data_IF_135581236375
#
_entry.id   IF_135581236375
#
_cell.length_a   1.000
_cell.length_b   1.000
_cell.length_c   1.000
_cell.angle_alpha   90.00
_cell.angle_beta   90.00
_cell.angle_gamma   90.00
#
_symmetry.space_group_name_H-M   'P 1'
#
loop_
_entity.id
_entity.type
_entity.pdbx_description
1 polymer ?
#
# COMPACT_ATOMS: atom_id res chain seq x y z
N UNK A 1 -19.75 0.19 1.22
CA UNK A 1 -19.42 1.63 0.20
C UNK A 1 -20.56 1.26 -0.87
N UNK A 2 -21.69 2.59 -1.01
CA UNK A 2 -22.42 2.20 -2.14
C UNK A 2 -21.70 3.24 -3.04
N UNK A 3 -21.96 2.67 -4.20
CA UNK A 3 -21.54 2.89 -5.45
C UNK A 3 -22.55 3.19 -6.61
N UNK A 4 -22.81 4.65 -7.01
CA UNK A 4 -23.82 4.91 -7.90
C UNK A 4 -23.86 4.02 -9.22
N UNK A 5 -24.84 3.31 -9.14
CA UNK A 5 -25.07 2.31 -10.29
C UNK A 5 -24.37 1.00 -10.29
N UNK A 6 -24.28 0.38 -9.19
CA UNK A 6 -23.15 -0.57 -8.61
C UNK A 6 -23.34 -1.07 -7.59
N UNK A 7 -24.56 -0.27 -6.42
CA UNK A 7 -24.70 -1.41 -5.34
C UNK A 7 -24.12 -0.93 -4.28
N UNK A 8 -24.17 -1.87 -3.19
CA UNK A 8 -23.10 -1.63 -2.10
C UNK A 8 -21.97 -2.67 -1.72
N UNK A 9 -21.03 -1.68 -1.88
CA UNK A 9 -19.64 -2.85 -2.34
C UNK A 9 -18.92 -3.00 -0.83
N UNK A 10 -18.55 -4.25 -0.54
CA UNK A 10 -17.52 -4.21 0.49
C UNK A 10 -16.02 -4.17 0.30
N UNK A 11 -14.97 -3.26 0.47
CA UNK A 11 -14.00 -3.66 0.33
C UNK A 11 -13.01 -3.54 0.99
N UNK A 12 -12.01 -4.82 1.31
CA UNK A 12 -11.32 -5.82 2.15
C UNK A 12 -9.88 -5.15 2.17
N UNK A 13 -9.59 -5.45 0.41
CA UNK A 13 -8.30 -5.63 0.48
C UNK A 13 -7.78 -4.00 -0.80
N UNK A 14 -6.57 -3.32 -0.33
CA UNK A 14 -6.03 -2.17 -1.04
C UNK A 14 -4.79 -2.86 -1.43
N UNK A 15 -3.88 -2.81 -3.21
CA UNK A 15 -3.18 -3.44 -3.37
C UNK A 15 -2.33 -2.16 -4.69
N UNK A 16 -1.01 -1.82 -3.92
CA UNK A 16 -0.33 -0.57 -4.30
C UNK A 16 0.83 -1.22 -5.06
N UNK A 17 1.44 -0.49 -5.90
CA UNK A 17 2.49 -0.18 -6.56
C UNK A 17 3.76 0.15 -5.51
N UNK A 18 4.80 0.00 -5.26
CA UNK A 18 5.91 0.81 -4.44
C UNK A 18 6.53 2.38 -5.29
N UNK A 19 7.32 1.79 -6.34
CA UNK A 19 8.08 3.30 -6.84
C UNK A 19 6.77 3.38 -7.80
N UNK A 20 6.29 5.50 -7.85
CA UNK A 20 6.01 5.91 -8.92
C UNK A 20 4.58 5.97 -8.03
N UNK A 21 4.20 5.18 -7.10
CA UNK A 21 3.03 5.20 -6.49
C UNK A 21 3.09 5.87 -4.63
N UNK A 22 3.79 5.07 -3.75
CA UNK A 22 3.44 5.28 -2.78
C UNK A 22 5.17 5.98 -2.21
N UNK A 23 5.96 5.68 -3.07
CA UNK A 23 7.31 6.15 -3.35
C UNK A 23 7.96 6.85 -4.42
N UNK A 24 8.97 7.70 -4.16
CA UNK A 24 10.02 8.66 -5.14
C UNK A 24 10.94 8.40 -4.75
N UNK A 25 11.64 8.12 -5.81
CA UNK A 25 13.33 7.76 -5.52
C UNK A 25 13.54 6.88 -4.90
N UNK A 26 12.46 5.42 -4.10
CA UNK A 26 12.80 4.97 -3.70
C UNK A 26 12.25 5.18 -1.90
N UNK A 27 12.11 6.52 -1.50
CA UNK A 27 11.41 6.74 -0.48
C UNK A 27 10.14 7.19 -0.43
N UNK A 28 9.42 7.11 0.91
CA UNK A 28 7.94 6.74 1.56
C UNK A 28 7.86 8.03 2.20
N UNK A 29 7.48 9.77 1.64
CA UNK A 29 7.05 10.65 2.05
C UNK A 29 6.14 9.76 3.48
N UNK A 30 6.49 10.89 4.51
CA UNK A 30 6.05 10.22 5.92
C UNK A 30 4.26 10.57 5.66
N UNK A 31 3.91 11.61 5.32
CA UNK A 31 2.41 11.50 5.16
C UNK A 31 1.99 10.27 4.51
N UNK A 32 2.69 9.73 3.56
CA UNK A 32 2.19 8.35 2.65
C UNK A 32 1.60 7.47 3.72
N UNK A 33 2.68 7.34 4.40
CA UNK A 33 3.22 6.22 5.43
C UNK A 33 2.00 6.59 6.58
N UNK A 34 1.27 7.77 7.23
CA UNK A 34 0.61 7.93 7.70
C UNK A 34 -0.93 7.44 7.09
N UNK A 35 -1.16 7.80 5.81
CA UNK A 35 -2.48 7.59 5.32
C UNK A 35 -2.69 6.12 5.41
N UNK A 36 -1.42 5.50 4.98
CA UNK A 36 -1.54 3.98 4.47
C UNK A 36 -1.81 3.47 6.21
N UNK A 37 -1.34 3.36 6.77
CA UNK A 37 -1.79 3.41 8.31
C UNK A 37 -3.32 3.15 8.73
N UNK A 38 -3.88 4.21 8.06
CA UNK A 38 -4.96 4.82 8.78
C UNK A 38 -5.85 4.18 7.61
N UNK A 39 -5.98 3.50 6.61
CA UNK A 39 -6.30 3.07 5.37
C UNK A 39 -5.99 1.68 6.22
N UNK A 40 -5.24 0.76 6.67
CA UNK A 40 -4.65 -0.46 7.32
C UNK A 40 -5.36 -0.55 8.34
N UNK A 41 -6.25 0.27 9.32
CA UNK A 41 -7.58 0.01 10.20
C UNK A 41 -8.81 -0.29 9.71
N UNK A 42 -9.11 -0.27 8.30
CA UNK A 42 -10.00 -0.52 7.64
C UNK A 42 -10.15 -1.50 6.22
N UNK A 43 -8.82 -1.91 5.85
CA UNK A 43 -8.51 -2.46 4.73
C UNK A 43 -6.99 -3.21 5.23
N UNK A 44 -7.15 -4.67 4.42
CA UNK A 44 -5.51 -5.29 4.65
C UNK A 44 -4.70 -4.64 3.08
N UNK A 45 -4.10 -3.90 3.20
CA UNK A 45 -3.01 -2.76 2.63
C UNK A 45 -1.70 -3.68 2.10
N UNK A 46 -1.58 -4.35 0.68
CA UNK A 46 -0.58 -5.01 0.66
C UNK A 46 0.09 -3.80 -0.84
N UNK A 47 1.61 -3.81 -0.71
CA UNK A 47 2.86 -3.03 -1.73
C UNK A 47 2.95 -4.36 -2.30
N UNK A 48 2.73 -4.82 -3.71
CA UNK A 48 3.52 -5.42 -4.41
C UNK A 48 4.53 -4.65 -5.55
N UNK A 49 5.47 -4.94 -5.62
CA UNK A 49 7.03 -4.81 -6.45
C UNK A 49 7.76 -5.73 -6.63
N UNK A 50 8.78 -5.50 -7.54
CA UNK A 50 9.74 -6.43 -8.05
C UNK A 50 11.15 -6.55 -7.09
N UNK A 51 10.72 -5.26 -6.38
CA UNK A 51 11.89 -4.87 -4.97
C UNK A 51 13.07 -5.50 -5.11
N UNK A 52 13.92 -4.58 -6.88
CA UNK A 52 15.10 -5.16 -7.37
C UNK A 52 16.37 -4.54 -6.66
N UNK A 53 16.11 -4.04 -5.42
CA UNK A 53 17.05 -3.27 -4.63
C UNK A 53 17.08 -4.10 -3.16
N UNK A 54 16.38 -4.67 -2.93
CA UNK A 54 15.76 -6.05 -1.86
C UNK A 54 15.49 -5.01 -0.51
N UNK A 55 15.44 -3.30 -0.69
CA UNK A 55 15.38 -2.67 0.63
C UNK A 55 14.40 -1.99 0.71
N UNK A 56 13.17 -2.80 0.16
CA UNK A 56 11.52 -2.30 0.45
C UNK A 56 11.36 -2.30 1.59
N UNK A 57 11.54 -3.49 2.29
CA UNK A 57 11.47 -4.37 3.36
C UNK A 57 11.39 -2.93 4.68
N UNK A 58 12.71 -2.39 5.02
CA UNK A 58 13.22 -1.61 5.68
C UNK A 58 12.79 -0.09 5.07
N UNK A 59 12.08 0.04 4.13
CA UNK A 59 11.58 1.69 4.07
C UNK A 59 10.05 1.65 4.23
N UNK A 60 9.60 0.23 4.38
CA UNK A 60 8.13 0.16 4.77
C UNK A 60 8.18 -0.08 6.61
N UNK A 61 8.99 0.36 6.91
CA UNK A 61 9.02 -0.44 8.84
C UNK A 61 8.19 0.74 9.17
N UNK A 62 7.24 -0.25 10.26
CA UNK A 62 6.11 0.61 10.82
C UNK A 62 4.73 1.57 9.97
N UNK A 63 4.73 0.53 8.80
CA UNK A 63 3.69 0.51 7.95
C UNK A 63 2.78 -0.10 8.28
N UNK A 64 1.51 -0.47 8.69
CA UNK A 64 0.30 -1.38 8.36
C UNK A 64 0.10 -2.10 7.36
N UNK A 65 0.82 -2.76 6.39
CA UNK A 65 0.86 -2.97 5.20
C UNK A 65 2.10 -3.98 4.77
N UNK A 66 1.61 -4.93 4.11
CA UNK A 66 2.22 -6.51 4.02
C UNK A 66 2.97 -6.53 2.47
N UNK A 67 4.59 -6.35 2.27
CA UNK A 67 5.05 -6.60 1.32
C UNK A 67 4.77 -7.84 0.47
N UNK A 68 4.65 -7.82 -0.94
CA UNK A 68 4.09 -8.81 -1.92
C UNK A 68 5.61 -8.65 -2.88
N UNK A 69 6.63 -9.71 -2.80
CA UNK A 69 7.52 -9.53 -4.45
C UNK A 69 7.07 -10.15 -5.36
N UNK A 70 6.53 -9.71 -6.47
CA UNK A 70 7.35 -10.06 -7.60
C UNK A 70 8.26 -11.18 -8.01
N UNK A 71 7.60 -12.31 -8.48
CA UNK A 71 8.89 -13.43 -9.42
C UNK A 71 9.10 -13.27 -10.28
#
# INVERSE_FOLDING_TARGET
>A
MEIPGRGTWEIENLVLDFNGTIAKDGRINPKVKDKINLLGKKLKVYVLTADTRGDVAQRMVKMRAELVRLK
#
